data_IF_042469423198
#
_entry.id   IF_042469423198
#
_cell.length_a   1.000
_cell.length_b   1.000
_cell.length_c   1.000
_cell.angle_alpha   90.00
_cell.angle_beta   90.00
_cell.angle_gamma   90.00
#
_symmetry.space_group_name_H-M   'P 1'
#
loop_
_entity.id
_entity.type
_entity.pdbx_description
1 polymer ?
#
# COMPACT_ATOMS: atom_id res chain seq x y z
N UNK A 1 -4.19 20.14 -13.67
CA UNK A 1 -4.07 18.42 -13.39
C UNK A 1 -5.65 18.33 -12.89
N UNK A 2 -6.25 17.09 -13.50
CA UNK A 2 -6.87 16.53 -12.95
C UNK A 2 -7.02 16.55 -10.92
N UNK A 3 -7.66 16.95 -10.72
CA UNK A 3 -8.14 17.03 -9.11
C UNK A 3 -8.43 15.26 -8.78
N UNK A 4 -7.64 14.68 -8.55
CA UNK A 4 -7.80 13.05 -7.77
C UNK A 4 -8.41 13.58 -6.14
N UNK A 5 -10.02 13.75 -6.27
CA UNK A 5 -9.94 14.39 -4.76
C UNK A 5 -10.21 12.62 -3.91
N UNK A 6 -9.19 12.25 -3.40
CA UNK A 6 -8.98 11.23 -2.63
C UNK A 6 -9.81 11.81 -1.00
N UNK A 7 -10.98 10.95 -1.05
CA UNK A 7 -12.41 10.86 0.23
C UNK A 7 -11.53 9.84 1.54
N UNK A 8 -10.90 10.97 2.70
CA UNK A 8 -10.19 10.22 3.72
C UNK A 8 -11.68 10.45 4.92
N UNK A 9 -11.75 9.30 4.61
CA UNK A 9 -12.92 8.73 6.13
C UNK A 9 -12.55 8.03 7.19
N UNK A 10 -13.81 7.43 8.43
CA UNK A 10 -13.80 6.75 9.38
C UNK A 10 -14.67 5.80 9.29
N UNK A 11 -15.09 4.42 9.54
CA UNK A 11 -15.84 3.63 9.88
C UNK A 11 -15.92 3.36 11.14
N UNK A 12 -17.10 2.71 11.63
CA UNK A 12 -17.27 2.36 12.77
C UNK A 12 -17.43 0.88 12.40
N UNK A 13 -16.76 0.19 13.15
CA UNK A 13 -16.31 -1.23 13.33
C UNK A 13 -18.24 -2.03 12.53
N UNK A 14 -18.39 -2.83 12.12
CA UNK A 14 -19.49 -3.31 11.30
C UNK A 14 -19.99 -2.69 10.81
N UNK A 15 -19.63 -1.18 10.91
CA UNK A 15 -21.13 -0.08 9.78
C UNK A 15 -20.36 0.20 8.42
N UNK A 16 -21.73 0.40 7.79
CA UNK A 16 -21.39 0.14 6.08
C UNK A 16 -20.67 1.79 5.89
N UNK A 17 -21.39 2.75 6.71
CA UNK A 17 -21.01 4.35 6.54
C UNK A 17 -19.79 4.89 6.87
N UNK A 18 -19.44 5.73 5.82
CA UNK A 18 -17.91 6.46 6.18
C UNK A 18 -18.25 7.51 6.33
N UNK A 19 -17.85 8.31 7.55
CA UNK A 19 -17.83 9.69 8.07
C UNK A 19 -16.45 10.01 7.62
N UNK A 20 -16.58 11.10 6.38
CA UNK A 20 -15.50 11.93 5.91
C UNK A 20 -15.26 12.64 6.71
N UNK A 21 -13.49 13.02 6.95
CA UNK A 21 -13.24 13.93 7.90
C UNK A 21 -12.98 15.44 6.73
N UNK A 22 -12.85 16.13 7.67
CA UNK A 22 -12.74 17.68 6.86
C UNK A 22 -11.73 17.80 6.60
N UNK A 23 -11.22 18.31 5.40
CA UNK A 23 -9.91 18.16 4.55
C UNK A 23 -8.85 19.32 5.29
N UNK A 24 -9.11 19.91 6.37
CA UNK A 24 -8.27 20.78 7.81
C UNK A 24 -8.11 19.65 8.47
N UNK A 25 -8.67 18.46 8.87
CA UNK A 25 -8.38 17.67 10.54
C UNK A 25 -7.17 17.20 10.46
N UNK A 26 -6.48 17.19 11.72
CA UNK A 26 -5.01 16.56 11.39
C UNK A 26 -5.27 14.76 10.84
N UNK A 27 -6.62 14.02 11.04
CA UNK A 27 -6.46 12.90 10.09
C UNK A 27 -6.55 12.65 8.88
N UNK A 28 -7.64 13.92 8.57
CA UNK A 28 -7.37 14.11 6.96
C UNK A 28 -5.72 14.65 6.46
N UNK A 29 -5.21 15.68 6.89
CA UNK A 29 -3.94 15.98 6.27
C UNK A 29 -2.68 15.22 6.54
N UNK A 30 -3.20 14.19 7.95
CA UNK A 30 -1.71 13.34 8.04
C UNK A 30 -1.70 12.14 7.14
N UNK A 31 -2.80 11.67 6.98
CA UNK A 31 -2.95 10.52 5.89
C UNK A 31 -2.53 10.71 4.57
N UNK A 32 -3.17 12.10 4.46
CA UNK A 32 -2.81 12.93 2.92
C UNK A 32 -1.39 13.27 2.47
N UNK A 33 -1.14 13.32 3.68
CA UNK A 33 0.82 13.63 3.15
C UNK A 33 1.32 11.83 3.47
N UNK A 34 1.23 11.15 3.72
CA UNK A 34 1.35 9.60 3.54
C UNK A 34 0.75 8.87 1.76
N UNK A 35 -0.25 9.40 1.69
CA UNK A 35 -0.94 9.35 0.12
C UNK A 35 0.11 9.87 -0.73
N UNK A 36 0.65 11.39 -0.34
CA UNK A 36 1.65 11.92 -1.20
C UNK A 36 2.65 11.52 -1.38
N UNK A 37 3.12 11.23 -0.25
CA UNK A 37 4.61 10.37 -0.67
C UNK A 37 4.52 9.14 -1.62
N UNK A 38 3.28 8.30 -1.43
CA UNK A 38 2.81 6.94 -1.85
C UNK A 38 3.07 7.22 -3.29
N UNK A 39 2.32 7.86 -3.86
CA UNK A 39 1.81 8.91 -5.24
C UNK A 39 3.46 9.62 -5.49
N UNK A 40 4.37 10.22 -5.28
CA UNK A 40 5.63 9.95 -5.83
C UNK A 40 6.68 8.69 -6.13
N UNK A 41 6.10 7.56 -4.81
CA UNK A 41 6.71 6.22 -5.57
C UNK A 41 6.37 5.18 -6.71
N UNK A 42 4.89 5.88 -6.37
CA UNK A 42 4.33 5.30 -7.81
C UNK A 42 4.91 5.84 -9.09
N UNK A 43 5.16 7.21 -9.05
CA UNK A 43 5.58 8.04 -10.38
C UNK A 43 6.76 6.99 -10.67
N UNK A 44 7.76 6.45 -9.68
CA UNK A 44 9.20 5.76 -10.10
C UNK A 44 9.19 5.04 -10.93
N UNK A 45 9.97 4.99 -11.78
CA UNK A 45 9.94 3.83 -13.47
C UNK A 45 10.20 2.67 -12.44
N UNK A 46 10.74 1.95 -11.77
CA UNK A 46 11.08 0.32 -10.83
C UNK A 46 9.72 0.17 -10.47
N UNK A 47 8.72 1.01 -9.90
CA UNK A 47 7.72 0.46 -9.63
C UNK A 47 6.68 0.86 -10.09
N UNK A 48 6.74 1.33 -11.63
CA UNK A 48 5.85 0.87 -12.71
C UNK A 48 6.40 -0.14 -13.41
N UNK A 49 7.81 -0.57 -13.68
CA UNK A 49 8.54 -1.96 -13.68
C UNK A 49 7.95 -2.85 -13.25
N UNK A 50 7.65 -3.49 -11.99
CA UNK A 50 7.23 -4.17 -11.12
C UNK A 50 5.65 -4.61 -11.46
N UNK A 51 4.77 -3.16 -11.53
CA UNK A 51 3.71 -3.54 -11.86
C UNK A 51 3.23 -3.74 -12.70
N UNK A 52 3.70 -3.96 -13.75
CA UNK A 52 3.76 -4.27 -15.31
C UNK A 52 4.21 -5.89 -15.10
N UNK A 53 5.54 -6.11 -14.12
CA UNK A 53 5.88 -7.59 -14.26
C UNK A 53 4.65 -8.60 -13.70
N UNK A 54 3.94 -7.55 -12.74
CA UNK A 54 2.60 -8.44 -12.02
C UNK A 54 1.41 -8.50 -12.83
N UNK A 55 1.72 -7.52 -13.35
CA UNK A 55 0.35 -7.65 -14.66
C UNK A 55 0.22 -8.67 -15.38
N UNK A 56 1.57 -8.98 -16.04
CA UNK A 56 1.83 -10.66 -17.15
C UNK A 56 1.48 -11.61 -16.88
N UNK A 57 2.43 -11.45 -15.40
CA UNK A 57 2.63 -13.00 -14.26
C UNK A 57 1.22 -13.21 -13.97
N UNK A 58 0.23 -12.64 -13.87
CA UNK A 58 -0.98 -12.81 -13.23
C UNK A 58 -1.66 -12.79 -14.74
N UNK A 59 -1.70 -12.70 -15.97
CA UNK A 59 -2.54 -12.68 -16.84
C UNK A 59 -2.27 -13.88 -17.60
N UNK A 60 -0.66 -14.54 -17.78
CA UNK A 60 0.13 -15.89 -17.95
C UNK A 60 -0.27 -17.28 -16.92
N UNK A 61 -0.32 -16.77 -15.76
CA UNK A 61 -0.94 -17.96 -14.58
C UNK A 61 -2.46 -17.94 -14.50
N UNK A 62 -2.86 -17.06 -14.88
CA UNK A 62 -4.65 -17.05 -14.24
C UNK A 62 -5.82 -17.55 -15.52
N UNK A 63 -5.95 -18.79 -15.90
CA UNK A 63 -6.75 -19.52 -17.03
C UNK A 63 -8.00 -18.20 -17.22
N UNK A 64 -8.56 -16.93 -16.39
CA UNK A 64 -9.48 -16.33 -16.81
C UNK A 64 -8.94 -15.17 -16.79
N UNK A 65 -7.82 -14.48 -17.01
CA UNK A 65 -7.55 -13.10 -16.78
C UNK A 65 -7.08 -12.85 -18.50
N UNK A 66 -8.10 -13.04 -19.30
CA UNK A 66 -7.28 -12.24 -20.93
C UNK A 66 -7.75 -10.89 -21.18
N UNK A 67 -7.19 -10.00 -20.58
CA UNK A 67 -7.31 -8.67 -20.15
C UNK A 67 -5.90 -8.08 -20.70
N UNK A 68 -4.96 -8.35 -20.92
CA UNK A 68 -3.56 -8.18 -21.47
C UNK A 68 -3.16 -9.06 -22.92
N UNK A 69 -3.31 -10.20 -22.92
CA UNK A 69 -3.36 -11.05 -24.20
C UNK A 69 -1.71 -11.43 -24.74
N UNK A 70 -0.98 -11.16 -23.34
CA UNK A 70 0.58 -11.11 -23.13
C UNK A 70 0.96 -9.83 -24.44
N UNK A 71 0.00 -8.72 -24.26
CA UNK A 71 0.11 -7.48 -24.69
C UNK A 71 1.19 -6.25 -24.14
N UNK A 72 2.34 -6.27 -24.09
CA UNK A 72 3.31 -5.55 -23.42
C UNK A 72 3.40 -3.90 -23.53
N UNK A 73 2.72 -3.33 -24.49
CA UNK A 73 2.52 -1.96 -24.53
C UNK A 73 1.16 -1.96 -24.07
N UNK A 74 0.20 -3.03 -23.50
CA UNK A 74 -1.44 -2.63 -23.02
C UNK A 74 -0.58 -3.00 -21.35
N UNK A 75 0.03 -3.72 -21.03
CA UNK A 75 0.53 -3.42 -19.70
C UNK A 75 1.25 -2.08 -19.02
N UNK A 76 1.64 -1.47 -20.04
CA UNK A 76 2.51 -0.62 -19.63
C UNK A 76 1.57 0.57 -19.34
N UNK A 77 0.61 0.98 -19.81
CA UNK A 77 -0.88 1.60 -19.38
C UNK A 77 -1.61 1.86 -18.38
N UNK A 78 -0.85 0.83 -17.05
CA UNK A 78 -1.93 0.58 -15.84
C UNK A 78 -1.25 1.45 -14.90
N UNK A 79 -2.50 2.32 -14.18
CA UNK A 79 -2.12 2.91 -12.38
C UNK A 79 -2.97 2.01 -11.64
N UNK A 80 -2.55 2.54 -10.37
CA UNK A 80 -3.82 1.87 -9.28
C UNK A 80 -3.79 0.18 -8.77
N UNK A 81 -4.49 0.36 -7.84
CA UNK A 81 -3.52 0.21 -6.28
C UNK A 81 -3.93 -1.10 -5.09
N UNK A 82 -2.93 -1.39 -4.78
CA UNK A 82 -2.86 -2.80 -3.69
C UNK A 82 -3.72 -3.12 -2.40
N UNK A 83 -3.31 -4.04 -1.11
CA UNK A 83 -3.35 -4.05 -0.09
C UNK A 83 -2.43 -4.77 0.97
N UNK A 84 -1.96 -3.58 1.53
CA UNK A 84 -1.17 -3.53 3.51
C UNK A 84 -1.91 -2.72 4.56
N UNK A 85 -3.20 -3.83 4.41
CA UNK A 85 -4.24 -2.41 4.70
C UNK A 85 -5.57 -3.45 4.96
N UNK A 86 -6.22 -3.25 4.22
CA UNK A 86 -7.47 -3.83 3.28
C UNK A 86 -8.04 -3.48 2.10
N UNK A 87 -7.64 -3.85 0.84
CA UNK A 87 -8.63 -3.88 -0.47
C UNK A 87 -9.63 -4.94 -0.57
N UNK A 88 -11.20 -4.88 -0.05
CA UNK A 88 -11.72 -5.73 -0.33
C UNK A 88 -12.06 -6.16 -1.72
N UNK A 89 -11.73 -7.52 -2.10
CA UNK A 89 -12.13 -7.93 -3.61
C UNK A 89 -13.82 -8.65 -3.81
N UNK A 90 -14.32 -7.50 -4.27
CA UNK A 90 -15.48 -7.26 -4.58
C UNK A 90 -15.71 -7.95 -5.58
N UNK A 91 -17.03 -8.30 -6.68
CA UNK A 91 -17.17 -8.10 -7.76
C UNK A 91 -16.89 -7.11 -8.78
N UNK A 92 -15.94 -6.85 -10.05
CA UNK A 92 -16.37 -5.80 -10.75
C UNK A 92 -16.55 -5.93 -12.22
N UNK A 93 -17.40 -5.80 -13.05
CA UNK A 93 -17.81 -6.04 -14.42
C UNK A 93 -17.07 -5.42 -15.27
N UNK A 94 -16.22 -4.34 -15.16
CA UNK A 94 -15.06 -4.28 -16.04
C UNK A 94 -15.41 -2.74 -16.74
N UNK A 95 -16.53 -1.78 -16.15
CA UNK A 95 -16.66 -0.46 -16.70
C UNK A 95 -15.83 0.20 -15.13
N UNK A 96 -15.27 1.34 -15.76
CA UNK A 96 -14.82 1.79 -14.89
C UNK A 96 -15.58 3.06 -13.74
N UNK A 97 -16.53 3.45 -14.27
CA UNK A 97 -17.76 4.27 -13.48
C UNK A 97 -18.34 3.61 -12.50
N UNK A 98 -18.58 2.03 -12.49
CA UNK A 98 -19.27 0.75 -12.04
C UNK A 98 -18.20 0.30 -10.55
N UNK A 99 -17.02 0.51 -10.55
CA UNK A 99 -16.13 0.20 -10.06
C UNK A 99 -16.35 1.06 -8.45
N UNK A 100 -16.67 0.00 -7.35
CA UNK A 100 -17.41 0.89 -6.32
C UNK A 100 -16.20 1.10 -5.22
N UNK A 101 -15.54 2.32 -5.34
CA UNK A 101 -14.03 2.82 -4.88
C UNK A 101 -14.70 3.24 -3.37
N UNK A 102 -15.85 3.75 -3.22
CA UNK A 102 -16.07 3.73 -1.73
C UNK A 102 -16.53 2.24 -0.84
N UNK A 103 -16.24 1.21 -1.68
CA UNK A 103 -16.62 -0.73 -1.04
C UNK A 103 -14.79 -0.96 -1.14
N UNK A 104 -14.32 -0.36 -2.26
CA UNK A 104 -12.72 -1.41 -2.55
C UNK A 104 -11.90 -0.48 -2.55
N UNK A 105 -11.73 0.83 -1.91
CA UNK A 105 -10.62 1.37 -1.33
C UNK A 105 -9.71 0.70 -0.35
N UNK A 106 -8.63 1.38 -0.08
CA UNK A 106 -7.58 1.13 0.99
C UNK A 106 -8.24 1.58 2.52
N UNK A 107 -8.42 0.37 2.96
CA UNK A 107 -8.19 0.64 4.58
C UNK A 107 -7.42 0.07 5.77
N UNK A 108 -6.79 1.62 5.94
CA UNK A 108 -5.93 1.88 7.05
C UNK A 108 -6.54 1.97 8.67
N UNK A 109 -5.95 0.84 9.51
CA UNK A 109 -5.92 0.63 10.64
C UNK A 109 -5.90 2.27 11.41
N UNK A 110 -7.29 2.09 11.63
CA UNK A 110 -7.70 3.49 12.35
C UNK A 110 -7.38 3.95 13.55
N UNK A 111 -6.45 3.07 14.76
CA UNK A 111 -6.10 3.46 15.65
C UNK A 111 -4.37 3.70 15.75
N UNK A 112 -3.82 2.95 14.32
CA UNK A 112 -2.61 3.68 13.88
C UNK A 112 -2.68 4.87 13.21
N UNK A 113 -3.85 5.30 12.97
CA UNK A 113 -3.93 6.79 12.27
C UNK A 113 -4.68 8.04 13.77
N UNK A 114 -4.67 7.19 14.43
CA UNK A 114 -4.94 7.97 15.88
C UNK A 114 -3.68 8.16 16.46
N UNK A 115 -2.51 7.28 16.64
CA UNK A 115 -1.40 7.17 17.08
C UNK A 115 -0.24 7.89 16.43
N UNK A 116 -0.74 8.05 14.99
CA UNK A 116 -0.14 9.15 13.94
C UNK A 116 -0.17 10.26 14.11
N UNK A 117 -1.56 10.70 14.39
CA UNK A 117 -2.34 11.99 14.72
C UNK A 117 -1.63 12.28 15.97
N UNK A 118 -1.64 12.05 17.25
CA UNK A 118 -1.06 12.15 17.98
C UNK A 118 0.78 12.37 18.58
N UNK A 119 1.27 11.92 17.77
CA UNK A 119 2.71 11.72 17.38
C UNK A 119 2.78 13.37 16.15
N UNK A 120 2.04 13.46 15.24
CA UNK A 120 2.09 14.93 14.19
C UNK A 120 1.43 15.80 15.27
N UNK A 121 0.33 15.93 15.89
CA UNK A 121 0.19 17.29 17.11
C UNK A 121 1.69 17.19 18.23
N UNK A 122 2.32 16.73 17.85
CA UNK A 122 3.14 16.69 19.13
C UNK A 122 4.52 17.77 18.89
N UNK A 123 4.63 18.83 20.01
CA UNK A 123 5.79 19.56 19.41
C UNK A 123 7.49 18.87 20.13
N UNK A 124 7.81 17.52 20.27
CA UNK A 124 8.67 17.12 20.55
C UNK A 124 9.57 16.39 19.34
N UNK A 125 11.22 16.36 19.68
CA UNK A 125 11.61 16.00 18.72
C UNK A 125 11.35 14.26 18.55
N UNK A 126 11.09 13.64 19.32
CA UNK A 126 10.49 12.13 19.46
C UNK A 126 9.40 12.38 18.84
N UNK A 127 8.25 13.17 18.96
CA UNK A 127 7.05 12.95 18.23
C UNK A 127 7.55 13.50 16.84
N UNK A 128 8.13 14.52 16.00
CA UNK A 128 8.04 14.88 15.12
C UNK A 128 9.07 13.52 14.21
N UNK A 129 9.96 12.58 14.85
CA UNK A 129 10.44 11.15 14.51
C UNK A 129 9.17 10.09 14.35
N UNK A 130 8.52 9.98 14.95
CA UNK A 130 7.52 9.23 15.47
C UNK A 130 6.58 9.28 14.38
N UNK A 131 6.34 10.26 13.93
CA UNK A 131 4.96 11.40 12.56
C UNK A 131 5.78 10.98 11.43
N UNK A 132 7.09 11.17 11.38
CA UNK A 132 7.73 10.34 10.41
C UNK A 132 7.72 9.18 9.74
N UNK A 133 7.97 8.73 11.01
CA UNK A 133 7.84 6.69 10.90
C UNK A 133 6.59 6.27 10.51
N UNK A 134 5.50 6.82 11.08
CA UNK A 134 4.06 6.99 10.71
C UNK A 134 4.12 7.22 9.04
N UNK A 135 4.32 8.38 8.85
CA UNK A 135 4.38 8.81 7.60
C UNK A 135 5.29 7.67 6.34
N UNK A 136 6.21 7.11 6.88
CA UNK A 136 6.71 6.07 6.00
C UNK A 136 6.42 4.74 6.21
N UNK A 137 5.54 4.55 7.03
CA UNK A 137 4.62 2.98 7.44
C UNK A 137 3.65 3.40 6.17
N UNK A 138 2.71 4.25 6.99
CA UNK A 138 1.45 4.70 5.93
C UNK A 138 1.86 4.70 3.86
N UNK A 139 3.27 5.61 3.47
CA UNK A 139 3.52 5.39 2.38
C UNK A 139 3.42 4.25 2.01
N UNK A 140 4.56 3.16 2.47
CA UNK A 140 5.12 1.88 2.32
C UNK A 140 3.70 0.82 2.34
N UNK A 141 3.04 1.57 3.09
CA UNK A 141 1.54 0.58 3.06
C UNK A 141 0.81 1.27 1.88
N UNK A 142 0.70 2.24 1.55
CA UNK A 142 0.17 2.85 0.59
C UNK A 142 0.91 1.80 -1.02
N UNK A 143 2.19 1.46 -0.64
CA UNK A 143 2.88 1.13 -1.62
C UNK A 143 2.98 -0.72 -1.40
N UNK A 144 2.25 -0.83 -1.24
CA UNK A 144 1.93 -2.56 -0.52
C UNK A 144 0.41 -2.52 -0.52
N UNK A 145 -0.52 -1.45 -0.15
CA UNK A 145 -1.99 -0.97 -0.42
C UNK A 145 -1.90 -0.43 -1.52
N UNK A 146 -1.93 0.48 -2.01
CA UNK A 146 -1.96 1.49 -4.11
C UNK A 146 -1.20 0.79 -5.07
N UNK A 147 -0.66 -0.24 -5.07
CA UNK A 147 0.13 -0.99 -6.32
C UNK A 147 -0.72 -2.08 -7.00
N UNK A 148 -0.16 -3.63 -6.77
CA UNK A 148 -1.13 -4.70 -7.46
C UNK A 148 -1.75 -5.38 -6.88
N UNK A 149 -2.34 -5.89 -5.82
CA UNK A 149 -3.67 -6.51 -4.89
C UNK A 149 -4.58 -5.72 -5.61
N UNK A 150 -5.02 -4.27 -5.72
CA UNK A 150 -5.90 -4.07 -6.83
C UNK A 150 -5.72 -3.84 -8.07
N UNK A 151 -4.43 -4.06 -8.50
CA UNK A 151 -4.12 -4.73 -9.83
C UNK A 151 -4.88 -5.80 -10.46
N UNK A 152 -4.24 -6.63 -9.19
CA UNK A 152 -5.21 -8.17 -9.44
C UNK A 152 -6.65 -7.60 -9.53
N UNK A 153 -7.06 -7.76 -8.25
CA UNK A 153 -8.83 -7.53 -8.50
C UNK A 153 -9.38 -6.94 -9.44
N UNK A 154 -8.56 -5.68 -10.31
CA UNK A 154 -9.11 -5.27 -11.33
C UNK A 154 -8.83 -6.17 -12.61
N UNK A 155 -7.67 -6.95 -13.09
CA UNK A 155 -7.43 -7.56 -13.95
C UNK A 155 -8.60 -9.12 -13.70
N UNK A 156 -8.97 -9.59 -12.59
CA UNK A 156 -9.80 -10.83 -12.24
C UNK A 156 -11.26 -10.54 -12.32
N UNK A 157 -11.58 -9.74 -12.46
CA UNK A 157 -12.73 -9.17 -11.76
C UNK A 157 -13.26 -8.93 -10.83
N UNK A 158 -12.51 -8.50 -10.20
CA UNK A 158 -12.85 -8.51 -8.88
C UNK A 158 -12.68 -9.28 -7.63
N UNK A 159 -12.61 -10.67 -8.12
CA UNK A 159 -12.34 -11.86 -7.27
C UNK A 159 -11.48 -13.12 -7.45
N UNK A 160 -10.26 -12.50 -8.23
CA UNK A 160 -9.41 -13.72 -8.06
C UNK A 160 -8.68 -13.78 -6.86
N UNK A 161 -7.89 -14.94 -6.59
CA UNK A 161 -7.23 -15.23 -5.45
C UNK A 161 -5.78 -14.82 -5.99
N UNK A 162 -4.65 -13.72 -5.58
CA UNK A 162 -3.26 -13.73 -5.69
C UNK A 162 -3.11 -15.71 -5.71
N UNK A 163 -2.12 -15.73 -6.97
CA UNK A 163 -1.74 -16.79 -7.67
C UNK A 163 -0.57 -17.25 -6.24
N UNK A 164 -0.65 -18.92 -6.30
CA UNK A 164 0.38 -19.28 -5.03
C UNK A 164 1.76 -18.78 -5.13
N UNK A 165 2.36 -18.42 -6.83
CA UNK A 165 3.18 -18.39 -7.25
C UNK A 165 4.03 -16.86 -7.16
N UNK A 166 2.77 -16.17 -6.48
CA UNK A 166 3.25 -14.44 -6.53
C UNK A 166 3.30 -14.77 -4.48
N UNK A 167 4.33 -15.34 -4.04
CA UNK A 167 4.37 -14.88 -2.67
C UNK A 167 6.38 -14.67 -2.73
N UNK A 168 6.47 -13.64 -1.77
CA UNK A 168 7.69 -14.08 -1.06
C UNK A 168 8.48 -14.90 -0.18
N UNK A 169 9.23 -15.34 0.12
CA UNK A 169 10.16 -16.52 1.04
C UNK A 169 9.26 -15.90 2.48
N UNK A 170 8.09 -17.04 2.94
CA UNK A 170 7.64 -16.75 4.17
C UNK A 170 6.41 -16.51 4.00
N UNK A 171 6.12 -15.80 3.28
CA UNK A 171 4.49 -14.92 3.01
C UNK A 171 3.51 -15.64 1.58
N UNK A 172 2.40 -16.09 2.30
CA UNK A 172 1.16 -16.14 1.92
C UNK A 172 1.14 -17.54 2.53
N UNK A 173 -0.06 -18.40 1.76
CA UNK A 173 -0.52 -20.02 2.36
C UNK A 173 -0.01 -21.50 1.18
N UNK A 174 -0.35 -22.27 1.62
CA UNK A 174 -0.53 -23.27 0.89
C UNK A 174 -1.35 -23.25 -0.69
N UNK A 175 -2.43 -22.30 -0.33
CA UNK A 175 -3.11 -22.25 -1.35
C UNK A 175 -3.72 -21.19 -1.76
N UNK A 176 -2.79 -20.22 -1.53
CA UNK A 176 -3.15 -18.59 -1.87
C UNK A 176 -1.38 -17.60 -1.96
N UNK A 177 -1.50 -17.02 -2.51
CA UNK A 177 -0.12 -15.89 -2.90
C UNK A 177 -0.05 -14.76 -1.54
N UNK A 178 0.51 -13.76 -1.56
CA UNK A 178 0.95 -12.68 -1.18
C UNK A 178 1.47 -11.56 -2.33
N UNK A 179 0.79 -11.07 -2.65
CA UNK A 179 1.38 -10.09 -4.18
C UNK A 179 1.62 -8.72 -3.37
N UNK A 180 1.53 -7.95 -2.28
CA UNK A 180 2.52 -7.16 -2.28
C UNK A 180 3.90 -6.95 -1.12
N UNK A 181 3.71 -8.12 -0.90
CA UNK A 181 4.82 -9.10 -0.32
C UNK A 181 5.81 -9.95 -1.74
N UNK A 182 5.18 -10.43 -2.61
CA UNK A 182 5.91 -10.53 -3.98
C UNK A 182 6.33 -9.15 -4.65
N UNK A 183 5.63 -8.43 -4.71
CA UNK A 183 5.63 -6.69 -5.11
C UNK A 183 7.13 -6.26 -5.01
N UNK A 184 6.82 -5.75 -3.41
CA UNK A 184 8.37 -5.60 -2.66
C UNK A 184 9.29 -6.29 -2.71
N UNK A 185 9.34 -7.51 -3.16
CA UNK A 185 10.81 -8.44 -3.75
C UNK A 185 11.28 -8.31 -4.83
N UNK A 186 10.29 -7.77 -5.85
CA UNK A 186 10.96 -7.35 -7.25
C UNK A 186 11.31 -5.58 -6.70
N UNK A 187 10.94 -4.79 -6.34
CA UNK A 187 11.13 -3.32 -5.95
C UNK A 187 12.03 -3.27 -5.40
N UNK A 188 12.36 -3.60 -4.35
CA UNK A 188 12.73 -3.51 -2.93
C UNK A 188 14.36 -4.18 -2.68
N UNK A 189 13.94 -5.18 -3.63
CA UNK A 189 14.61 -6.49 -3.27
C UNK A 189 14.82 -7.84 -2.25
N UNK A 190 13.52 -7.66 -1.66
CA UNK A 190 13.34 -7.90 -0.48
C UNK A 190 12.13 -7.25 0.15
N UNK A 191 11.29 -7.82 1.20
CA UNK A 191 9.99 -7.60 2.24
C UNK A 191 10.09 -6.45 3.04
N UNK A 192 9.54 -5.22 3.34
CA UNK A 192 9.70 -4.38 4.55
C UNK A 192 8.69 -4.43 5.40
N UNK A 193 10.02 -5.04 6.70
CA UNK A 193 8.74 -5.52 8.13
C UNK A 193 9.15 -4.25 9.06
N UNK A 194 8.04 -4.02 9.86
CA UNK A 194 8.30 -2.95 11.01
C UNK A 194 8.26 -3.76 12.41
N UNK A 195 9.63 -3.82 13.01
CA UNK A 195 9.87 -4.45 14.31
C UNK A 195 9.72 -3.59 15.38
N UNK A 196 9.65 -4.14 16.65
CA UNK A 196 9.30 -3.00 17.94
C UNK A 196 10.43 -2.46 18.60
N UNK A 197 10.64 -1.05 18.33
CA UNK A 197 11.37 -0.33 18.88
C UNK A 197 10.85 -0.21 20.30
N UNK A 198 12.52 -0.93 21.22
CA UNK A 198 12.92 -1.68 21.93
C UNK A 198 12.73 0.20 23.53
N UNK A 199 13.07 1.26 22.67
CA UNK A 199 13.19 2.53 23.02
C UNK A 199 12.09 3.65 22.86
N UNK A 200 10.59 2.90 22.51
CA UNK A 200 9.66 3.93 22.69
C UNK A 200 8.37 2.92 23.20
N UNK A 201 7.28 3.25 23.28
CA UNK A 201 5.84 2.61 23.84
C UNK A 201 5.23 2.24 23.08
N UNK A 202 3.80 1.27 23.21
CA UNK A 202 3.29 1.11 22.08
C UNK A 202 2.50 1.23 21.28
N UNK A 203 2.43 2.50 21.32
CA UNK A 203 1.85 3.62 19.98
C UNK A 203 2.85 4.37 19.47
N UNK A 204 4.03 3.33 19.03
CA UNK A 204 5.47 3.45 18.13
C UNK A 204 4.34 3.03 16.72
N UNK A 205 5.52 3.78 15.49
CA UNK A 205 4.86 3.23 14.26
C UNK A 205 6.14 1.53 13.60
N UNK A 206 6.97 1.24 14.67
CA UNK A 206 7.66 0.28 14.46
C UNK A 206 8.88 0.36 13.18
N UNK A 207 10.26 -0.45 13.41
CA UNK A 207 11.69 0.04 12.95
C UNK A 207 11.15 -0.44 11.81
N UNK A 208 11.59 0.60 10.74
CA UNK A 208 11.61 -0.33 9.02
C UNK A 208 12.84 -1.13 9.44
N UNK A 209 12.97 -2.56 8.51
CA UNK A 209 13.26 -3.63 8.38
C UNK A 209 13.68 -4.36 6.59
N UNK A 210 14.67 -3.94 6.08
CA UNK A 210 14.55 -4.79 4.37
C UNK A 210 14.89 -6.20 4.61
N UNK A 211 13.69 -6.95 4.85
CA UNK A 211 14.13 -8.72 4.78
C UNK A 211 14.55 -8.91 3.20
N UNK A 212 15.59 -9.34 3.34
CA UNK A 212 16.19 -10.03 1.91
C UNK A 212 15.54 -11.42 1.77
N UNK A 213 15.44 -11.71 0.20
CA UNK A 213 14.82 -13.34 -0.02
C UNK A 213 15.81 -14.76 1.06
N UNK A 214 17.21 -13.87 1.03
CA UNK A 214 18.09 -15.18 1.74
C UNK A 214 17.97 -14.66 3.28
N UNK A 215 17.01 -14.25 3.85
CA UNK A 215 16.81 -14.14 5.38
C UNK A 215 17.47 -13.41 5.86
N UNK A 216 18.68 -12.44 5.27
CA UNK A 216 19.07 -11.16 5.86
C UNK A 216 18.20 -10.40 6.06
N UNK A 217 17.94 -9.50 7.36
CA UNK A 217 17.58 -8.47 7.36
C UNK A 217 18.01 -6.99 7.91
N UNK A 218 18.02 -6.31 7.47
CA UNK A 218 19.22 -4.85 7.12
C UNK A 218 17.93 -3.82 7.89
N UNK A 219 18.27 -3.12 9.00
CA UNK A 219 17.62 -2.00 9.65
C UNK A 219 16.98 -0.85 8.65
N UNK A 220 16.35 -0.09 7.62
CA UNK A 220 16.23 1.17 7.18
C UNK A 220 16.73 2.23 7.95
N UNK A 221 17.97 2.79 7.00
CA UNK A 221 18.22 3.91 7.91
C UNK A 221 17.38 5.38 7.88
N UNK A 222 17.80 5.97 9.36
CA UNK A 222 16.84 6.70 9.42
C UNK A 222 16.67 8.42 8.82
N UNK A 223 18.34 8.34 8.16
CA UNK A 223 18.10 9.06 6.64
C UNK A 223 17.78 8.77 5.84
N UNK A 224 17.16 8.10 5.49
CA UNK A 224 16.48 7.57 4.27
C UNK A 224 14.90 8.08 4.24
N UNK A 225 14.61 7.54 5.82
CA UNK A 225 13.04 7.97 6.10
C UNK A 225 13.23 9.56 6.03
N UNK A 226 13.38 9.82 6.94
CA UNK A 226 13.52 11.47 6.88
C UNK A 226 13.98 12.56 5.58
N UNK A 227 14.85 11.63 4.27
CA UNK A 227 14.89 11.90 3.33
C UNK A 227 13.63 12.21 2.52
N UNK A 228 12.85 10.44 2.26
CA UNK A 228 11.33 10.51 1.88
C UNK A 228 10.16 11.47 2.18
N UNK A 229 10.29 11.56 3.86
CA UNK A 229 9.16 12.53 4.73
C UNK A 229 9.42 13.75 4.73
N UNK A 230 10.71 14.25 4.10
CA UNK A 230 10.81 15.27 3.96
C UNK A 230 9.93 16.54 3.15
N UNK A 231 9.09 15.88 2.23
CA UNK A 231 8.12 16.42 0.94
C UNK A 231 6.82 16.21 0.94
N UNK A 232 6.62 15.34 2.36
CA UNK A 232 5.03 14.93 2.53
C UNK A 232 4.30 16.12 2.97
#
# INVERSE_FOLDING_TARGET
MPNIAFTIGCRVPGGPTLYEYAANSAGFTYVASAASIARAMFAHPQVKQGLTQIAFQFDQRTLSSKRFQDNISLAHRITNADCLGYHPRLPWDGRLEDLPLNKQGVHLNGARIRDMTTAGSGNTPQANRRFRDFQFVFATTFLHEAGPHLLISWLGGGRPFTPRSMSAPGFGTGAMGESGRYFESIIFGGTTEFYRDKDQDNAQAGMPYQLRSDGWAWKIKREVIDKVCLHG
#
